data_IF_999655430746
#
_entry.id   IF_999655430746
#
_cell.length_a   1.000
_cell.length_b   1.000
_cell.length_c   1.000
_cell.angle_alpha   90.00
_cell.angle_beta   90.00
_cell.angle_gamma   90.00
#
_symmetry.space_group_name_H-M   'P 1'
#
loop_
_entity.id
_entity.type
_entity.pdbx_description
1 polymer ?
#
# COMPACT_ATOMS: atom_id res chain seq x y z
N UNK A 1 7.38 5.58 -18.50
CA UNK A 1 6.33 6.07 -17.48
C UNK A 1 6.43 5.80 -15.66
N UNK A 2 6.13 6.26 -14.64
CA UNK A 2 6.68 6.28 -13.53
C UNK A 2 5.18 5.90 -13.14
N UNK A 3 4.64 4.63 -12.65
CA UNK A 3 3.77 4.03 -11.83
C UNK A 3 3.80 3.46 -10.35
N UNK A 4 3.00 4.21 -9.61
CA UNK A 4 3.30 3.61 -8.02
C UNK A 4 2.17 2.78 -7.67
N UNK A 5 2.36 2.05 -6.80
CA UNK A 5 1.74 0.38 -6.22
C UNK A 5 2.19 0.56 -5.24
N UNK A 6 0.70 -0.21 -4.56
CA UNK A 6 1.15 -0.26 -3.27
C UNK A 6 1.37 -1.83 -2.97
N UNK A 7 1.96 -1.99 -2.08
CA UNK A 7 2.28 -3.85 -1.69
C UNK A 7 1.45 -4.16 -0.59
N UNK A 8 0.81 -4.81 -0.01
CA UNK A 8 0.16 -4.92 1.33
C UNK A 8 0.69 -5.99 1.90
N UNK A 9 1.17 -5.92 3.12
CA UNK A 9 1.96 -6.71 3.99
C UNK A 9 0.52 -7.48 5.24
N UNK A 10 0.89 -8.28 5.78
CA UNK A 10 0.09 -9.22 7.04
C UNK A 10 0.75 -8.54 7.87
N UNK A 11 0.27 -9.53 9.60
CA UNK A 11 0.77 -9.34 10.54
C UNK A 11 2.57 -9.81 11.15
N UNK A 12 2.77 -10.56 9.87
CA UNK A 12 4.08 -10.87 9.76
C UNK A 12 5.47 -10.53 8.85
N UNK A 13 4.43 -9.45 8.05
CA UNK A 13 4.90 -8.95 7.09
C UNK A 13 5.00 -9.37 5.40
N UNK A 14 4.53 -10.30 5.44
CA UNK A 14 4.52 -11.32 4.44
C UNK A 14 3.64 -10.60 3.59
N UNK A 15 4.35 -10.39 2.06
CA UNK A 15 3.50 -9.72 1.01
C UNK A 15 2.10 -10.52 0.92
N UNK A 16 1.29 -10.11 0.84
CA UNK A 16 -0.40 -10.20 0.17
C UNK A 16 -0.82 -10.37 -0.68
N UNK A 17 -0.87 -9.19 -0.96
CA UNK A 17 -0.95 -8.33 -2.73
C UNK A 17 -0.38 -7.12 -2.98
N UNK A 18 -0.14 -7.37 -4.26
CA UNK A 18 0.00 -5.84 -4.62
C UNK A 18 -0.96 -5.14 -5.64
N UNK A 19 -1.19 -3.89 -5.34
CA UNK A 19 -2.49 -3.10 -6.27
C UNK A 19 -2.08 -2.69 -7.62
N UNK A 20 -2.93 -2.82 -8.49
CA UNK A 20 -2.89 -2.18 -9.18
C UNK A 20 -2.07 -0.36 -9.46
N UNK A 21 -1.24 -0.24 -10.72
CA UNK A 21 -0.31 0.99 -11.02
C UNK A 21 -1.31 2.10 -11.01
N UNK A 22 -0.57 3.32 -10.19
CA UNK A 22 -1.51 4.47 -9.97
C UNK A 22 -0.21 5.08 -10.67
N UNK A 23 -0.94 6.66 -11.33
CA UNK A 23 -0.19 7.06 -12.33
C UNK A 23 0.20 8.40 -11.14
N UNK A 24 -0.06 8.50 -10.04
CA UNK A 24 1.16 9.67 -9.63
C UNK A 24 0.73 9.03 -7.62
N UNK A 25 1.68 9.56 -7.28
CA UNK A 25 2.05 9.12 -5.64
C UNK A 25 0.18 9.98 -5.09
N UNK A 26 -0.20 11.14 -5.23
CA UNK A 26 -1.42 11.91 -4.91
C UNK A 26 -2.56 10.89 -5.32
N UNK A 27 -2.45 10.20 -6.36
CA UNK A 27 -3.34 9.09 -6.63
C UNK A 27 -3.42 7.59 -5.63
N UNK A 28 -2.15 7.64 -5.54
CA UNK A 28 -1.81 6.40 -4.78
C UNK A 28 -2.48 6.49 -3.53
N UNK A 29 -1.76 7.69 -3.04
CA UNK A 29 -2.24 7.60 -1.43
C UNK A 29 -3.87 8.19 -1.22
N UNK A 30 -4.43 9.20 -2.14
CA UNK A 30 -6.17 9.08 -1.60
C UNK A 30 -7.04 7.89 -1.76
N UNK A 31 -6.08 7.12 -2.93
CA UNK A 31 -6.69 5.18 -2.63
C UNK A 31 -6.33 5.01 -1.55
N UNK A 32 -5.29 4.36 -0.94
CA UNK A 32 -5.11 4.36 0.64
C UNK A 32 -5.90 5.40 1.45
N UNK A 33 -6.31 6.48 1.05
CA UNK A 33 -7.15 7.48 2.31
C UNK A 33 -8.93 6.51 2.15
N UNK A 34 -8.75 6.16 1.30
CA UNK A 34 -10.58 5.14 0.87
C UNK A 34 -10.79 4.44 1.15
N UNK A 35 -9.20 3.22 1.37
CA UNK A 35 -9.46 2.00 1.55
C UNK A 35 -9.03 1.06 2.56
N UNK A 36 -8.12 1.97 3.25
CA UNK A 36 -7.72 1.58 4.56
C UNK A 36 -7.89 0.62 5.38
N UNK A 37 -9.62 0.91 5.89
CA UNK A 37 -10.40 0.26 6.76
C UNK A 37 -10.55 -0.90 5.97
N UNK A 38 -10.81 -1.26 4.80
CA UNK A 38 -11.33 -2.67 4.24
C UNK A 38 -10.17 -3.87 4.28
N UNK A 39 -8.74 -2.62 3.93
CA UNK A 39 -7.65 -3.57 4.04
C UNK A 39 -7.25 -4.00 5.45
N UNK A 40 -7.63 -3.26 6.28
CA UNK A 40 -7.53 -4.06 7.26
C UNK A 40 -8.15 -5.01 7.75
N UNK A 41 -9.33 -5.36 7.06
CA UNK A 41 -10.57 -6.10 7.28
C UNK A 41 -10.21 -7.29 6.37
N UNK A 42 -9.24 -6.99 5.37
CA UNK A 42 -8.57 -8.00 4.64
C UNK A 42 -7.55 -9.28 5.22
N UNK A 43 -7.24 -8.51 6.27
CA UNK A 43 -5.93 -8.88 7.08
C UNK A 43 -4.51 -8.37 7.18
N UNK A 44 -4.78 -7.03 6.29
CA UNK A 44 -3.42 -6.23 5.84
C UNK A 44 -2.82 -5.45 7.18
N UNK A 45 -2.04 -5.31 7.36
CA UNK A 45 -1.63 -4.51 8.67
C UNK A 45 -0.60 -3.64 8.25
N UNK A 46 0.06 -3.55 7.19
CA UNK A 46 1.19 -2.32 6.53
C UNK A 46 1.18 -2.53 5.33
N UNK A 47 1.64 -1.55 4.55
CA UNK A 47 1.79 -1.21 3.39
C UNK A 47 2.49 -0.19 2.61
N UNK A 48 3.78 -0.83 1.85
CA UNK A 48 4.88 -0.10 1.05
C UNK A 48 4.33 0.69 -0.42
N UNK A 49 4.61 1.51 -0.27
CA UNK A 49 4.70 2.60 -1.30
C UNK A 49 6.02 2.17 -2.30
N UNK A 50 5.49 1.52 -3.52
CA UNK A 50 6.51 1.30 -4.58
C UNK A 50 6.49 1.85 -5.90
N UNK A 51 7.54 2.61 -6.23
CA UNK A 51 7.60 3.17 -7.63
C UNK A 51 8.90 2.84 -8.26
N UNK A 52 8.05 1.86 -9.59
CA UNK A 52 8.66 1.30 -10.75
C UNK A 52 9.42 -0.20 -9.91
N UNK A 53 10.42 -0.36 -9.49
CA UNK A 53 10.49 -1.57 -8.82
C UNK A 53 11.90 -0.86 -7.06
N UNK A 54 10.90 0.34 -7.16
CA UNK A 54 11.89 0.82 -5.73
C UNK A 54 11.27 0.99 -5.20
N UNK A 55 10.99 0.71 -3.84
CA UNK A 55 10.23 1.03 -2.29
C UNK A 55 10.40 2.67 -1.81
N UNK A 56 9.57 3.30 -1.64
CA UNK A 56 9.48 4.50 -1.50
C UNK A 56 9.51 5.09 0.29
N UNK A 57 8.67 4.28 0.73
CA UNK A 57 8.59 3.81 2.01
C UNK A 57 7.40 3.02 2.66
N UNK A 58 6.70 2.57 3.47
CA UNK A 58 6.40 2.04 4.21
C UNK A 58 5.54 2.03 5.77
N UNK A 59 4.42 2.17 5.71
CA UNK A 59 3.50 2.59 6.65
C UNK A 59 2.30 1.61 7.42
N UNK A 60 2.26 1.80 8.80
CA UNK A 60 1.22 0.50 9.55
C UNK A 60 -0.29 1.45 9.09
N UNK A 61 -1.13 0.11 9.01
CA UNK A 61 -1.86 0.43 8.81
C UNK A 61 -3.19 0.89 10.11
N UNK A 62 -2.99 0.04 11.15
CA UNK A 62 -3.38 -0.06 12.12
C UNK A 62 -2.63 1.64 13.16
N UNK A 63 -3.68 2.42 13.68
CA UNK A 63 -3.33 3.08 14.61
C UNK A 63 -2.41 3.29 15.87
N UNK A 64 -1.71 3.52 15.97
CA UNK A 64 -0.93 3.00 17.22
C UNK A 64 -1.23 3.22 19.16
#
# INVERSE_FOLDING_TARGET
>A
MSEYRWVLHDLIGDDMRTTDGFDSKEQAEEWMGAEWASLLDEGAESVSLVKDDKMLYKMGLRPA
#
